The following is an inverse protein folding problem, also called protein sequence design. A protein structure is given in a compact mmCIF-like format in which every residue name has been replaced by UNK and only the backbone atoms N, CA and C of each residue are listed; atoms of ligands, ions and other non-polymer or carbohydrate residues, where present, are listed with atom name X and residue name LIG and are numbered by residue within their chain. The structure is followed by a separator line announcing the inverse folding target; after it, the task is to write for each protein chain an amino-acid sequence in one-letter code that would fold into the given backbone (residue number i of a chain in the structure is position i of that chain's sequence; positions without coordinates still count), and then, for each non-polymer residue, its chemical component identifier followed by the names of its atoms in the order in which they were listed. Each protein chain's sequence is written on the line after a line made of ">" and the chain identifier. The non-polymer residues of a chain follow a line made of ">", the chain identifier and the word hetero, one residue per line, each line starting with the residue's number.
data_IF_402955519175
#
_entry.id   IF_402955519175
#
_cell.length_a   1.000
_cell.length_b   1.000
_cell.length_c   1.000
_cell.angle_alpha   90.00
_cell.angle_beta   90.00
_cell.angle_gamma   90.00
#
_symmetry.space_group_name_H-M   'P 1'
#
loop_
_entity.id
_entity.type
_entity.pdbx_description
1 polymer ?
#
# COMPACT_ATOMS: atom_id res chain seq x y z
N UNK A 1 39.51 5.57 -4.82
CA UNK A 1 37.80 5.34 -4.65
C UNK A 1 38.41 3.81 -3.89
N UNK A 2 38.54 3.72 -2.84
CA UNK A 2 38.62 2.25 -2.10
C UNK A 2 38.12 0.88 -2.29
N UNK A 3 38.83 0.11 -2.76
CA UNK A 3 37.49 -1.50 -3.13
C UNK A 3 36.75 -1.90 -1.58
N UNK A 4 37.07 -0.96 -1.10
CA UNK A 4 35.96 -1.10 0.38
C UNK A 4 34.57 -0.33 -0.12
N UNK A 5 35.38 1.15 -1.10
CA UNK A 5 33.52 1.48 -0.84
C UNK A 5 32.53 0.72 -2.45
N UNK A 6 33.47 0.40 -3.43
CA UNK A 6 32.83 -0.02 -4.71
C UNK A 6 31.95 -1.75 -4.00
N UNK A 7 33.05 -2.01 -3.14
CA UNK A 7 31.91 -3.48 -2.59
C UNK A 7 30.78 -2.80 -1.88
N UNK A 8 30.47 -1.91 -1.16
CA UNK A 8 29.50 -1.10 -0.37
C UNK A 8 28.34 -0.59 -0.89
N UNK A 9 28.99 -0.22 -1.70
CA UNK A 9 27.85 0.78 -3.36
C UNK A 9 27.43 -0.60 -4.23
N UNK A 10 27.95 -1.92 -4.28
CA UNK A 10 27.37 -3.04 -4.85
C UNK A 10 26.40 -3.61 -4.24
N UNK A 11 26.97 -3.79 -3.01
CA UNK A 11 25.78 -4.48 -2.25
C UNK A 11 24.81 -3.95 -1.86
N UNK A 12 24.57 -1.79 -1.50
CA UNK A 12 23.59 -1.56 -1.41
C UNK A 12 22.31 -1.50 -2.78
N UNK A 13 23.29 -1.55 -3.97
CA UNK A 13 22.45 -1.63 -5.50
C UNK A 13 21.71 -2.95 -5.12
N UNK A 14 22.56 -3.94 -4.94
CA UNK A 14 22.49 -5.36 -4.67
C UNK A 14 20.36 -5.55 -4.00
N UNK A 15 20.90 -5.15 -2.48
CA UNK A 15 19.58 -4.76 -1.62
C UNK A 15 18.45 -3.67 -2.13
N UNK A 16 18.77 -3.02 -2.81
CA UNK A 16 17.45 -1.86 -3.53
C UNK A 16 16.86 -2.61 -4.32
N UNK A 17 17.65 -3.48 -5.32
CA UNK A 17 17.06 -4.27 -6.31
C UNK A 17 16.16 -5.44 -5.76
N UNK A 18 16.18 -6.12 -4.76
CA UNK A 18 15.38 -6.70 -3.87
C UNK A 18 14.56 -6.65 -3.62
N UNK A 19 14.42 -5.07 -2.32
CA UNK A 19 13.48 -4.19 -2.24
C UNK A 19 12.75 -3.98 -3.12
N UNK A 20 12.75 -3.78 -4.26
CA UNK A 20 12.09 -3.18 -4.92
C UNK A 20 11.22 -4.53 -6.01
N UNK A 21 12.02 -5.11 -6.27
CA UNK A 21 11.66 -6.60 -6.55
C UNK A 21 10.02 -6.84 -5.44
N UNK A 22 10.39 -7.30 -4.15
CA UNK A 22 9.41 -7.30 -3.11
C UNK A 22 8.26 -6.36 -2.97
N UNK A 23 8.52 -5.27 -3.19
CA UNK A 23 7.36 -3.75 -3.06
C UNK A 23 6.48 -4.73 -4.42
N UNK A 24 7.41 -4.65 -5.39
CA UNK A 24 6.21 -4.97 -6.32
C UNK A 24 5.60 -5.79 -6.86
N UNK A 25 5.94 -7.16 -6.19
CA UNK A 25 5.19 -8.33 -6.06
C UNK A 25 4.00 -8.72 -4.73
N UNK A 26 4.19 -7.84 -4.04
CA UNK A 26 3.45 -7.47 -3.27
C UNK A 26 1.87 -6.64 -3.14
N UNK A 27 2.82 -5.09 -3.94
CA UNK A 27 1.95 -4.44 -4.67
C UNK A 27 1.16 -4.93 -5.47
N UNK A 28 1.12 -6.21 -6.61
CA UNK A 28 0.39 -6.91 -7.74
C UNK A 28 -0.44 -7.56 -6.56
N UNK A 29 -0.02 -8.22 -5.95
CA UNK A 29 -0.71 -8.96 -5.12
C UNK A 29 -1.70 -8.56 -3.95
N UNK A 30 -1.30 -7.45 -3.90
CA UNK A 30 -2.42 -6.32 -2.74
C UNK A 30 -3.36 -5.95 -4.00
N UNK A 31 -3.08 -5.52 -5.13
CA UNK A 31 -4.43 -5.52 -5.99
C UNK A 31 -5.28 -6.31 -6.65
N UNK A 32 -4.33 -7.47 -6.61
CA UNK A 32 -5.68 -8.61 -6.68
C UNK A 32 -6.23 -8.98 -5.90
N UNK A 33 -5.70 -9.01 -4.68
CA UNK A 33 -6.78 -8.97 -3.51
C UNK A 33 -7.89 -8.31 -3.16
N UNK A 34 -7.58 -6.61 -3.16
CA UNK A 34 -8.72 -5.67 -3.49
C UNK A 34 -9.75 -5.83 -4.39
N UNK A 35 -9.08 -6.30 -5.69
CA UNK A 35 -10.25 -6.42 -6.65
C UNK A 35 -10.77 -7.47 -6.04
N UNK A 36 -10.78 -8.39 -5.54
CA UNK A 36 -11.46 -9.71 -4.86
C UNK A 36 -11.92 -9.62 -3.46
N UNK A 37 -11.64 -8.14 -2.93
CA UNK A 37 -12.42 -7.91 -1.59
C UNK A 37 -13.47 -6.72 -1.77
N UNK A 38 -13.41 -6.30 -2.66
CA UNK A 38 -14.31 -4.74 -2.87
C UNK A 38 -14.95 -5.00 -4.23
N UNK A 39 -16.28 -4.83 -3.92
CA UNK A 39 -17.41 -4.73 -4.82
C UNK A 39 -18.14 -3.06 -4.62
N UNK A 40 -19.19 -2.78 -5.83
CA UNK A 40 -19.56 -1.28 -5.68
C UNK A 40 -20.41 -1.50 -4.24
N UNK A 41 -19.97 0.00 -3.45
CA UNK A 41 -21.24 -0.26 -2.91
C UNK A 41 -20.66 -0.40 -1.32
N UNK A 42 -19.24 -1.23 -1.25
CA UNK A 42 -18.14 -1.59 0.26
C UNK A 42 -17.92 -0.50 0.63
N UNK A 43 -18.10 -0.11 1.56
CA UNK A 43 -17.78 1.05 2.44
C UNK A 43 -16.70 0.87 3.84
N UNK A 44 -15.44 0.41 3.27
CA UNK A 44 -14.54 0.22 4.10
C UNK A 44 -12.83 0.91 4.11
N UNK A 45 -12.29 0.94 5.17
CA UNK A 45 -10.94 1.28 5.09
C UNK A 45 -10.05 0.22 4.32
N UNK A 46 -9.37 0.40 3.37
CA UNK A 46 -8.65 -0.08 2.97
C UNK A 46 -7.32 -0.31 3.40
N UNK A 47 -6.24 0.25 4.43
CA UNK A 47 -4.80 0.16 5.41
C UNK A 47 -5.28 -1.04 5.57
N UNK A 48 -6.67 -0.78 6.82
CA UNK A 48 -6.31 -2.54 8.07
C UNK A 48 -6.27 -3.49 6.84
N UNK A 49 -6.85 -4.05 6.03
CA UNK A 49 -7.44 -4.66 5.06
C UNK A 49 -5.87 -5.29 4.38
N UNK A 50 -5.05 -4.22 4.02
CA UNK A 50 -3.70 -4.10 3.37
C UNK A 50 -2.82 -4.87 4.37
N UNK A 51 -2.65 -4.03 5.43
CA UNK A 51 -1.83 -4.89 6.59
C UNK A 51 -2.37 -5.72 7.36
N UNK A 52 -3.26 -6.42 7.27
CA UNK A 52 -3.88 -7.70 7.62
C UNK A 52 -3.26 -8.76 6.59
N UNK A 53 -3.41 -8.46 5.23
CA UNK A 53 -3.29 -9.24 4.07
C UNK A 53 -1.48 -9.39 4.09
N UNK A 54 -1.15 -8.57 4.41
CA UNK A 54 0.55 -8.42 4.40
C UNK A 54 1.21 -8.90 5.52
N UNK A 55 0.49 -9.26 6.59
CA UNK A 55 0.82 -10.07 7.72
C UNK A 55 0.44 -11.54 7.52
N UNK A 56 -0.53 -11.63 6.51
CA UNK A 56 -1.10 -13.36 6.65
C UNK A 56 -0.47 -14.20 5.71
N UNK A 57 -0.42 -13.33 4.39
CA UNK A 57 0.12 -13.99 2.89
C UNK A 57 2.05 -13.28 2.68
N UNK A 58 2.20 -12.49 3.58
CA UNK A 58 3.36 -12.38 3.12
C UNK A 58 4.32 -12.59 4.83
N UNK A 59 3.89 -12.86 5.94
CA UNK A 59 4.25 -13.47 6.81
C UNK A 59 5.07 -12.15 7.68
N UNK A 60 4.48 -10.69 7.63
CA UNK A 60 5.34 -9.96 7.96
C UNK A 60 4.80 -9.46 9.27
N UNK A 61 5.82 -9.15 10.29
CA UNK A 61 5.51 -8.53 11.84
C UNK A 61 4.67 -7.49 11.34
N UNK A 62 3.72 -7.27 12.45
CA UNK A 62 2.82 -5.75 12.40
C UNK A 62 3.74 -4.47 12.53
N UNK A 63 4.60 -4.57 12.94
CA UNK A 63 5.67 -3.04 12.69
C UNK A 63 6.20 -3.10 11.10
N UNK A 64 6.82 -4.17 10.56
CA UNK A 64 6.60 -4.22 8.82
C UNK A 64 5.66 -4.19 8.31
N UNK A 65 4.47 -4.88 8.33
CA UNK A 65 3.10 -4.44 8.22
C UNK A 65 2.83 -2.98 7.96
N UNK A 66 3.07 -2.45 8.58
CA UNK A 66 2.46 -0.98 8.70
C UNK A 66 3.76 -0.09 7.81
N UNK A 67 4.97 -0.53 7.67
CA UNK A 67 5.61 0.38 6.89
C UNK A 67 5.80 0.01 5.44
N UNK A 68 5.46 -1.68 5.22
CA UNK A 68 5.22 -1.89 3.79
C UNK A 68 3.79 -1.30 3.19
N UNK A 69 2.90 -1.16 4.06
CA UNK A 69 1.45 -1.01 3.64
C UNK A 69 1.20 -0.06 3.60
N UNK A 70 2.22 1.21 3.94
CA UNK A 70 2.14 2.68 3.90
C UNK A 70 3.00 2.80 2.26
N UNK A 71 3.88 2.49 2.14
CA UNK A 71 4.51 1.90 0.81
C UNK A 71 3.88 1.91 -0.22
N UNK A 72 2.87 1.00 0.16
CA UNK A 72 1.68 0.13 -0.74
C UNK A 72 0.42 1.01 -0.88
N UNK A 73 0.20 1.62 -0.22
CA UNK A 73 -0.77 2.58 -0.38
C UNK A 73 -0.58 4.12 -1.10
N UNK A 74 1.17 4.47 -0.89
CA UNK A 74 1.49 5.80 -1.69
C UNK A 74 1.23 5.48 -3.34
N UNK A 75 1.93 3.96 -3.67
CA UNK A 75 1.44 3.29 -4.99
C UNK A 75 0.02 3.30 -5.29
N UNK A 76 -1.01 3.13 -4.44
CA UNK A 76 -2.05 2.68 -4.93
C UNK A 76 -2.86 4.25 -5.29
N UNK A 77 -2.52 5.14 -4.45
CA UNK A 77 -2.78 6.26 -4.48
C UNK A 77 -2.44 6.95 -5.72
N UNK A 78 -0.69 6.88 -6.08
CA UNK A 78 -0.27 6.98 -7.79
C UNK A 78 -1.07 6.85 -8.35
N UNK A 79 -1.67 5.37 -8.95
CA UNK A 79 -2.40 4.63 -9.55
C UNK A 79 -3.75 5.53 -9.50
N UNK A 80 -4.13 5.75 -8.68
CA UNK A 80 -5.62 6.65 -8.11
C UNK A 80 -6.12 5.28 -8.46
N UNK A 81 -5.86 4.54 -7.90
CA UNK A 81 -7.04 2.97 -7.44
C UNK A 81 -7.49 3.39 -5.95
N UNK A 82 -6.56 3.93 -5.09
CA UNK A 82 -7.54 4.55 -3.85
C UNK A 82 -7.00 6.08 -3.59
N UNK A 83 -8.21 6.76 -2.99
CA UNK A 83 -7.70 8.23 -2.53
C UNK A 83 -7.67 8.19 -0.97
N UNK A 84 -7.22 9.46 -0.59
CA UNK A 84 -7.20 9.97 0.71
C UNK A 84 -9.21 10.70 1.02
N UNK A 85 -9.86 9.88 1.56
CA UNK A 85 -11.20 10.47 1.87
C UNK A 85 -11.00 12.50 2.51
N UNK A 86 -11.66 13.06 2.29
CA UNK A 86 -11.81 14.41 2.81
C UNK A 86 -11.64 14.25 4.73
N UNK A 87 -10.81 15.23 4.86
CA UNK A 87 -10.93 15.76 6.90
C UNK A 87 -12.51 15.24 7.29
N UNK A 88 -13.24 15.99 6.49
CA UNK A 88 -14.60 15.98 6.66
C UNK A 88 -15.76 15.02 6.32
N UNK A 89 -16.81 14.90 6.55
CA UNK A 89 -17.78 13.96 6.43
C UNK A 89 -18.53 14.63 5.03
N UNK A 90 -20.18 13.89 4.76
CA UNK A 90 -20.88 14.59 4.03
C UNK A 90 -21.54 15.78 4.59
N UNK A 91 -21.73 15.96 5.90
CA UNK A 91 -22.81 16.73 6.17
C UNK A 91 -21.37 18.43 6.94
N UNK A 92 -19.94 18.00 6.76
CA UNK A 92 -19.26 19.08 6.69
C UNK A 92 -18.45 18.94 8.58
N UNK A 93 -18.83 17.41 9.18
CA UNK A 93 -18.08 17.54 10.13
C UNK A 93 -16.84 17.20 10.41
N UNK A 94 -15.77 17.17 11.02
CA UNK A 94 -14.19 16.65 10.73
C UNK A 94 -14.77 15.14 11.56
N UNK A 95 -13.96 14.24 10.34
CA UNK A 95 -13.40 13.04 10.95
C UNK A 95 -12.72 12.85 11.82
N UNK A 96 -13.47 12.80 12.95
CA UNK A 96 -13.25 13.00 14.52
C UNK A 96 -11.19 12.59 15.06
N UNK A 97 -10.43 13.07 14.30
CA UNK A 97 -9.22 12.93 14.78
C UNK A 97 -8.69 11.28 14.93
N UNK A 98 -9.36 10.57 13.93
CA UNK A 98 -8.99 9.58 13.94
C UNK A 98 -7.41 9.69 13.26
N UNK A 99 -6.38 9.10 13.99
CA UNK A 99 -5.42 9.58 13.45
C UNK A 99 -4.41 9.14 12.41
N UNK A 100 -5.30 8.33 11.20
CA UNK A 100 -4.67 8.35 9.66
C UNK A 100 -6.13 8.77 8.86
N UNK A 101 -5.75 9.03 7.75
CA UNK A 101 -6.56 9.51 7.10
C UNK A 101 -7.90 7.95 6.17
N UNK A 102 -9.09 7.82 6.41
CA UNK A 102 -9.95 6.91 6.05
C UNK A 102 -9.19 6.96 4.39
N UNK A 103 -9.34 6.05 3.64
CA UNK A 103 -8.82 5.26 2.13
C UNK A 103 -10.15 5.45 1.31
N UNK A 104 -10.39 5.68 0.73
CA UNK A 104 -11.63 5.00 -0.41
C UNK A 104 -10.93 4.31 -1.38
N UNK A 105 -11.43 3.47 -1.85
CA UNK A 105 -11.24 2.34 -3.08
C UNK A 105 -11.67 3.35 -4.44
N UNK A 106 -11.45 3.63 -5.46
CA UNK A 106 -11.56 3.94 -6.81
C UNK A 106 -11.86 2.49 -7.43
N UNK A 107 -13.55 2.21 -7.01
CA UNK A 107 -13.68 0.66 -7.83
C UNK A 107 -13.51 -0.01 -9.26
N UNK A 108 -13.81 1.50 -9.67
CA UNK A 108 -13.96 1.42 -11.56
C UNK A 108 -12.36 1.41 -12.00
N UNK A 109 -11.54 1.99 -11.62
CA UNK A 109 -10.07 2.27 -11.83
C UNK A 109 -9.71 0.78 -11.23
N UNK A 110 -9.77 0.11 -10.05
CA UNK A 110 -9.02 -0.84 -9.72
C UNK A 110 -9.54 -1.87 -10.02
N UNK A 111 -11.07 -2.36 -10.92
CA UNK A 111 -11.25 -3.50 -11.82
C UNK A 111 -10.43 -3.37 -12.60
N UNK A 112 -10.34 -2.17 -14.00
CA UNK A 112 -9.50 -2.18 -15.12
C UNK A 112 -8.38 -2.16 -14.83
N UNK A 113 -7.78 -2.05 -13.38
CA UNK A 113 -6.13 -2.31 -13.51
C UNK A 113 -5.33 -3.37 -13.53
N UNK A 114 -4.27 -3.44 -14.51
CA UNK A 114 -3.80 -4.56 -15.12
C UNK A 114 -2.64 -4.75 -14.55
N UNK A 115 -2.37 -5.33 -13.90
CA UNK A 115 -0.66 -5.84 -12.91
C UNK A 115 0.23 -6.64 -13.79
#
# INVERSE_FOLDING_TARGET
>A
MDEKYRLQEEERIKIQKEKDRALKERFKSVVEMLKETYYPGHATTARRVIERYLIREFGLKPRQATYHGAAIIELLQEHELIQQLPEVDASGQPFTMKKRPLLNINIRKLQAYKT
#
